data_IF_646956459218
#
_entry.id   IF_646956459218
#
_cell.length_a   1.000
_cell.length_b   1.000
_cell.length_c   1.000
_cell.angle_alpha   90.00
_cell.angle_beta   90.00
_cell.angle_gamma   90.00
#
_symmetry.space_group_name_H-M   'P 1'
#
loop_
_entity.id
_entity.type
_entity.pdbx_description
1 polymer ?
#
# COMPACT_ATOMS: atom_id res chain seq x y z
N UNK A 1 -8.57 7.04 -17.74
CA UNK A 1 -7.52 6.22 -17.79
C UNK A 1 -8.40 4.64 -17.10
N UNK A 2 -7.72 3.61 -18.06
CA UNK A 2 -7.67 2.52 -18.17
C UNK A 2 -7.78 1.55 -16.87
N UNK A 3 -8.27 1.06 -16.03
CA UNK A 3 -7.80 -0.42 -15.36
C UNK A 3 -7.53 -1.18 -15.80
N UNK A 4 -6.48 -2.02 -15.77
CA UNK A 4 -5.87 -3.50 -16.31
C UNK A 4 -5.67 -4.17 -15.17
N UNK A 5 -5.63 -5.46 -15.26
CA UNK A 5 -4.89 -6.58 -14.24
C UNK A 5 -3.66 -6.47 -14.74
N UNK A 6 -2.39 -6.58 -14.37
CA UNK A 6 -1.31 -7.14 -15.02
C UNK A 6 -0.62 -8.23 -14.16
N UNK A 7 0.09 -8.68 -14.51
CA UNK A 7 0.95 -9.73 -13.27
C UNK A 7 2.65 -9.11 -13.26
N UNK A 8 3.35 -8.93 -11.88
CA UNK A 8 4.41 -8.29 -11.91
C UNK A 8 5.76 -9.46 -11.09
N UNK A 9 6.42 -9.89 -11.91
CA UNK A 9 7.25 -10.29 -11.46
C UNK A 9 8.39 -9.67 -10.41
N UNK A 10 8.59 -10.03 -9.44
CA UNK A 10 9.57 -9.28 -8.48
C UNK A 10 10.98 -10.66 -8.58
N UNK A 11 12.07 -10.53 -9.33
CA UNK A 11 12.99 -11.07 -9.01
C UNK A 11 13.66 -11.69 -7.70
N UNK A 12 13.75 -10.75 -7.03
CA UNK A 12 14.31 -10.79 -5.81
C UNK A 12 13.57 -11.31 -4.41
N UNK A 13 12.12 -11.46 -4.68
CA UNK A 13 11.54 -12.32 -3.71
C UNK A 13 11.20 -13.52 -4.48
N UNK A 14 11.35 -13.92 -5.86
CA UNK A 14 11.34 -14.95 -6.19
C UNK A 14 9.68 -15.51 -6.38
N UNK A 15 8.76 -14.44 -6.34
CA UNK A 15 7.24 -14.25 -6.44
C UNK A 15 6.87 -13.42 -7.43
N UNK A 16 5.81 -13.83 -8.44
CA UNK A 16 5.03 -13.23 -9.16
C UNK A 16 3.57 -12.90 -8.33
N UNK A 17 3.25 -11.74 -8.56
CA UNK A 17 1.60 -11.12 -8.20
C UNK A 17 0.77 -10.46 -9.42
N UNK A 18 -0.69 -10.85 -9.06
CA UNK A 18 -1.20 -10.37 -9.97
C UNK A 18 -1.97 -8.89 -9.23
N UNK A 19 -1.90 -7.57 -9.66
CA UNK A 19 -2.72 -6.63 -9.32
C UNK A 19 -3.52 -5.79 -10.12
N UNK A 20 -3.76 -5.06 -9.80
CA UNK A 20 -5.21 -4.09 -10.51
C UNK A 20 -4.35 -2.72 -10.65
N UNK A 21 -4.06 -1.78 -12.04
CA UNK A 21 -3.21 -0.41 -12.06
C UNK A 21 -4.32 -0.31 -13.22
N UNK A 22 -3.93 0.96 -13.28
CA UNK A 22 -4.51 2.64 -13.78
C UNK A 22 -3.47 2.57 -14.73
N UNK A 23 -4.30 1.85 -15.99
CA UNK A 23 -2.54 2.20 -17.31
C UNK A 23 -2.69 3.74 -17.68
N UNK A 24 -1.29 4.01 -17.54
CA UNK A 24 -0.93 5.92 -17.93
C UNK A 24 -0.48 5.35 -19.44
N UNK A 25 0.43 4.68 -19.84
CA UNK A 25 0.81 4.27 -21.06
C UNK A 25 1.18 2.58 -21.23
N UNK A 26 1.57 2.27 -22.57
CA UNK A 26 1.64 1.29 -23.10
C UNK A 26 2.73 0.21 -21.99
N UNK A 27 3.40 0.91 -21.09
CA UNK A 27 4.59 0.15 -19.73
C UNK A 27 4.64 1.48 -18.58
N UNK A 28 3.58 2.18 -18.94
CA UNK A 28 3.01 2.81 -17.12
C UNK A 28 2.03 3.11 -16.39
N UNK A 29 2.30 2.56 -15.39
CA UNK A 29 1.44 2.13 -14.66
C UNK A 29 0.97 3.29 -13.11
N UNK A 30 -0.11 3.19 -13.07
CA UNK A 30 -0.49 4.01 -11.45
C UNK A 30 -1.10 2.66 -10.65
N UNK A 31 -0.65 2.55 -9.20
CA UNK A 31 -1.28 1.24 -8.28
C UNK A 31 -2.19 2.31 -7.82
N UNK A 32 -3.59 1.08 -7.86
CA UNK A 32 -4.82 2.29 -7.19
C UNK A 32 -5.02 1.27 -5.57
N UNK A 33 -4.37 0.43 -5.48
CA UNK A 33 -4.09 -0.14 -4.11
C UNK A 33 -2.07 0.22 -3.72
N UNK A 34 -2.65 -0.74 -2.09
CA UNK A 34 -1.14 -1.01 -1.83
C UNK A 34 -0.74 -2.67 -1.99
N UNK A 35 0.73 -2.26 -2.99
CA UNK A 35 0.94 -4.00 -2.96
C UNK A 35 1.66 -4.19 -1.64
N UNK A 36 1.13 -5.86 -1.59
CA UNK A 36 1.08 -6.59 0.12
C UNK A 36 2.70 -6.93 0.20
N UNK A 37 3.45 -7.27 -0.57
CA UNK A 37 5.33 -7.76 -0.72
C UNK A 37 6.04 -6.63 -1.28
N UNK A 38 5.71 -5.52 -2.17
CA UNK A 38 6.43 -4.40 -2.41
C UNK A 38 6.04 -3.48 -2.13
N UNK A 39 7.02 -2.94 -0.98
CA UNK A 39 6.62 -1.72 -0.29
C UNK A 39 7.08 -0.44 -0.82
N UNK A 40 7.27 -0.16 -2.30
CA UNK A 40 7.75 0.87 -3.19
C UNK A 40 6.20 1.29 -4.19
N UNK A 41 5.57 -0.45 -4.36
CA UNK A 41 4.54 0.12 -4.94
C UNK A 41 3.18 0.32 -3.97
N UNK A 42 3.07 1.58 -3.62
CA UNK A 42 1.95 2.08 -2.87
C UNK A 42 0.86 3.09 -3.50
N UNK A 43 -0.22 2.85 -3.08
CA UNK A 43 -1.41 3.44 -3.64
C UNK A 43 -1.19 4.61 -4.33
N UNK A 44 -1.02 4.98 -5.61
CA UNK A 44 -1.19 6.24 -6.42
C UNK A 44 0.40 6.64 -6.79
N UNK A 45 1.55 5.31 -6.66
CA UNK A 45 2.37 5.55 -6.89
C UNK A 45 3.01 5.49 -8.70
N UNK A 46 3.30 5.86 -9.34
CA UNK A 46 3.43 5.33 -10.92
C UNK A 46 4.82 5.35 -11.20
N UNK A 47 4.73 4.05 -11.62
CA UNK A 47 5.79 2.93 -12.29
C UNK A 47 5.97 2.34 -13.72
N UNK A 48 7.33 2.19 -14.82
CA UNK A 48 7.30 1.94 -15.78
C UNK A 48 8.06 0.36 -15.22
N UNK A 49 7.53 -0.21 -16.87
CA UNK A 49 7.66 -1.65 -16.63
C UNK A 49 8.28 -2.38 -17.71
N UNK A 50 8.83 -3.18 -17.90
CA UNK A 50 9.39 -4.30 -19.18
C UNK A 50 8.33 -5.65 -19.74
N UNK A 51 8.76 -6.07 -20.18
CA UNK A 51 7.76 -7.70 -20.50
C UNK A 51 9.30 -8.53 -20.57
N UNK A 52 8.93 -9.25 -19.52
CA UNK A 52 10.08 -10.70 -19.18
C UNK A 52 9.83 -11.57 -20.83
N UNK A 53 10.84 -12.80 -20.66
CA UNK A 53 10.69 -14.08 -21.32
C UNK A 53 9.42 -14.85 -21.28
N UNK A 54 8.69 -14.54 -20.16
CA UNK A 54 7.69 -15.53 -19.96
C UNK A 54 6.32 -14.42 -19.76
N UNK A 55 6.17 -13.60 -20.50
CA UNK A 55 5.64 -12.31 -20.93
C UNK A 55 4.79 -11.72 -19.52
N UNK A 56 5.36 -11.28 -18.78
CA UNK A 56 5.23 -10.72 -16.91
C UNK A 56 6.00 -9.56 -17.19
N UNK A 57 5.31 -8.17 -16.56
CA UNK A 57 5.99 -6.95 -16.23
C UNK A 57 6.88 -7.35 -15.23
N UNK A 58 8.00 -6.76 -15.32
CA UNK A 58 9.43 -6.47 -14.28
C UNK A 58 9.19 -5.25 -14.05
N UNK A 59 8.99 -4.17 -12.84
CA UNK A 59 9.40 -3.15 -12.30
C UNK A 59 10.66 -2.35 -12.38
N UNK A 60 11.09 -1.67 -13.85
CA UNK A 60 12.09 -1.24 -13.71
C UNK A 60 12.64 0.22 -12.76
N UNK A 61 11.91 1.38 -13.19
CA UNK A 61 11.37 2.43 -12.10
C UNK A 61 10.25 2.78 -11.31
N UNK A 62 10.75 3.38 -10.04
CA UNK A 62 9.38 4.34 -9.85
C UNK A 62 9.55 5.86 -10.52
N UNK A 63 8.56 6.47 -11.56
CA UNK A 63 8.09 7.65 -11.86
C UNK A 63 7.87 8.50 -11.70
N UNK A 64 7.05 8.12 -10.44
CA UNK A 64 6.22 9.28 -9.62
C UNK A 64 6.03 8.58 -8.20
N UNK A 65 6.53 8.83 -7.02
CA UNK A 65 6.21 8.78 -5.54
C UNK A 65 4.95 8.99 -5.63
N UNK A 66 4.05 7.87 -4.34
CA UNK A 66 3.22 8.26 -3.68
C UNK A 66 2.92 9.84 -3.05
N UNK A 67 1.86 10.43 -2.95
CA UNK A 67 1.22 11.74 -2.23
C UNK A 67 0.44 11.52 -1.18
N UNK A 68 1.06 9.99 -0.78
CA UNK A 68 0.93 9.60 0.99
C UNK A 68 1.91 8.86 1.15
N UNK A 69 2.37 8.72 2.64
CA UNK A 69 2.98 8.33 3.47
C UNK A 69 2.25 7.10 4.12
N UNK A 70 2.53 6.03 3.60
CA UNK A 70 2.54 4.46 3.55
C UNK A 70 3.19 3.96 4.63
N UNK A 71 1.91 3.46 5.91
CA UNK A 71 2.65 3.26 7.05
C UNK A 71 2.43 1.80 7.09
N UNK A 72 2.78 0.63 7.52
CA UNK A 72 2.75 -0.70 7.60
C UNK A 72 2.79 -1.20 9.30
N UNK A 73 1.49 -1.91 10.23
CA UNK A 73 1.93 -2.22 10.77
C UNK A 73 0.87 -3.82 11.21
N UNK A 74 1.57 -4.66 11.79
CA UNK A 74 1.22 -6.00 12.64
C UNK A 74 0.18 -5.56 13.50
N UNK A 75 -1.12 -6.32 13.50
CA UNK A 75 -1.82 -6.13 14.00
C UNK A 75 -1.78 -6.80 15.38
N UNK A 76 -1.96 -6.71 16.49
CA UNK A 76 -1.93 -8.35 17.78
C UNK A 76 -3.22 -8.78 17.72
N UNK A 77 -3.94 -10.05 17.84
CA UNK A 77 -4.53 -11.20 18.09
C UNK A 77 -5.46 -10.63 18.93
N UNK A 78 -4.81 -9.69 20.03
CA UNK A 78 -5.61 -9.70 20.90
C UNK A 78 -7.28 -8.38 20.82
N UNK A 79 -6.98 -7.71 19.77
CA UNK A 79 -7.67 -6.62 19.57
C UNK A 79 -9.00 -7.48 18.40
N UNK A 80 -10.08 -6.88 18.11
CA UNK A 80 -11.37 -6.92 16.98
C UNK A 80 -10.49 -5.90 16.25
N UNK A 81 -11.15 -6.63 14.90
CA UNK A 81 -11.11 -5.90 13.76
C UNK A 81 -12.08 -3.87 14.18
N UNK A 82 -12.99 -4.38 14.63
CA UNK A 82 -13.93 -3.07 15.59
C UNK A 82 -12.86 -1.70 16.45
N UNK A 83 -11.63 -2.30 16.89
CA UNK A 83 -10.63 -1.50 17.44
C UNK A 83 -10.48 -0.45 16.59
N UNK A 84 -9.43 -1.52 15.45
CA UNK A 84 -9.15 -0.32 14.03
C UNK A 84 -9.55 0.09 13.21
N UNK A 85 -10.79 -0.31 13.06
CA UNK A 85 -11.74 0.27 12.69
C UNK A 85 -12.06 1.96 13.20
N UNK A 86 -12.01 2.26 14.18
CA UNK A 86 -12.03 3.43 14.77
C UNK A 86 -10.64 4.08 14.31
N UNK A 87 -9.50 3.46 14.10
CA UNK A 87 -8.02 4.10 13.45
C UNK A 87 -8.60 4.70 12.00
N UNK A 88 -9.01 3.77 11.03
CA UNK A 88 -9.65 3.65 9.67
C UNK A 88 -10.25 4.77 9.79
N UNK A 89 -11.62 4.68 10.34
CA UNK A 89 -12.39 6.25 10.27
C UNK A 89 -11.95 7.49 10.89
N UNK A 90 -10.87 7.40 11.64
CA UNK A 90 -9.82 8.94 11.93
C UNK A 90 -9.53 9.42 10.90
N UNK A 91 -8.33 8.24 10.14
CA UNK A 91 -7.84 8.74 9.15
C UNK A 91 -8.63 8.96 7.99
N UNK A 92 -9.90 7.56 7.31
CA UNK A 92 -10.57 8.65 6.72
C UNK A 92 -11.05 9.99 6.56
N UNK A 93 -11.63 10.40 7.62
CA UNK A 93 -12.22 12.06 8.15
C UNK A 93 -11.25 13.09 7.45
N UNK A 94 -9.79 12.52 7.24
CA UNK A 94 -8.84 13.15 7.18
C UNK A 94 -8.47 13.39 5.42
N UNK A 95 -8.72 12.30 4.65
CA UNK A 95 -8.51 12.12 3.39
C UNK A 95 -7.34 11.29 3.69
N UNK A 96 -6.92 10.57 4.59
CA UNK A 96 -6.12 9.38 4.54
C UNK A 96 -7.25 7.74 4.41
N UNK A 97 -5.87 7.02 4.00
CA UNK A 97 -6.87 5.27 3.47
C UNK A 97 -6.28 4.35 4.63
N UNK A 98 -6.60 3.38 4.78
CA UNK A 98 -6.42 2.24 5.40
C UNK A 98 -7.08 0.64 4.69
N UNK A 99 -6.32 -0.24 4.61
CA UNK A 99 -6.49 -1.55 4.17
C UNK A 99 -5.77 -2.46 5.44
N UNK A 100 -6.64 -3.97 5.35
CA UNK A 100 -6.23 -4.33 6.76
C UNK A 100 -5.88 -5.85 5.38
N UNK A 101 -4.99 -6.33 5.23
CA UNK A 101 -4.45 -7.80 4.34
C UNK A 101 -4.38 -8.58 5.41
N UNK A 102 -4.47 -9.62 4.76
CA UNK A 102 -4.21 -11.24 4.95
C UNK A 102 -5.21 -11.15 6.85
N UNK A 103 -5.92 -10.22 6.96
CA UNK A 103 -6.15 -9.81 8.75
C UNK A 103 -5.18 -9.87 9.87
N UNK A 104 -4.04 -9.21 9.31
CA UNK A 104 -3.54 -9.43 10.57
C UNK A 104 -2.54 -8.33 9.56
N UNK A 105 -2.04 -7.45 8.73
CA UNK A 105 -1.22 -5.91 8.66
C UNK A 105 -2.18 -4.77 8.17
N UNK A 106 -2.30 -4.32 8.91
CA UNK A 106 -3.03 -2.87 8.90
C UNK A 106 -1.87 -2.01 7.86
N UNK A 107 -2.32 -1.47 6.54
CA UNK A 107 -1.73 -0.45 5.61
C UNK A 107 -2.57 0.41 6.12
N UNK A 108 -1.70 2.01 6.17
CA UNK A 108 -2.57 3.20 5.98
C UNK A 108 -1.39 3.65 5.39
N UNK A 109 -2.33 5.06 4.39
CA UNK A 109 -1.96 5.54 3.94
C UNK A 109 -2.31 7.28 4.25
N UNK A 110 -1.18 8.05 4.50
CA UNK A 110 -1.80 9.48 5.54
C UNK A 110 -0.78 10.40 4.04
N UNK A 111 -1.87 11.50 3.72
CA UNK A 111 -1.81 12.80 2.71
C UNK A 111 -0.08 13.12 3.79
N UNK A 112 0.91 13.38 2.42
CA UNK A 112 1.45 14.31 3.13
C UNK A 112 1.87 15.62 3.80
N UNK A 113 0.52 16.38 3.70
CA UNK A 113 0.20 17.37 4.11
C UNK A 113 -0.54 16.86 5.39
N UNK A 114 -0.87 16.27 5.99
CA UNK A 114 -1.26 15.88 7.14
C UNK A 114 -0.74 16.30 8.52
N UNK A 115 -1.58 17.25 9.13
CA UNK A 115 -1.20 17.60 10.59
C UNK A 115 -1.10 16.71 11.51
N UNK A 116 -2.30 15.75 11.32
CA UNK A 116 -2.37 14.91 12.43
C UNK A 116 -1.75 13.82 12.64
N UNK A 117 -0.89 13.54 14.09
CA UNK A 117 0.07 12.55 14.58
C UNK A 117 -0.74 10.92 14.62
N UNK A 118 -0.48 10.00 13.76
CA UNK A 118 -0.80 9.30 13.94
C UNK A 118 -0.24 7.96 15.15
N UNK A 119 1.30 7.87 15.25
CA UNK A 119 1.18 7.67 16.56
C UNK A 119 0.79 7.80 17.91
N UNK A 120 0.23 9.40 18.20
CA UNK A 120 -0.81 9.83 19.24
C UNK A 120 -2.02 8.90 19.23
N UNK A 121 -2.67 8.94 18.11
CA UNK A 121 -4.15 8.12 18.17
C UNK A 121 -3.92 6.47 18.58
N UNK A 122 -2.52 5.88 18.06
CA UNK A 122 -2.37 4.66 18.15
C UNK A 122 -2.31 4.55 19.58
N UNK A 123 -1.76 5.19 20.21
CA UNK A 123 -1.32 5.49 21.79
C UNK A 123 -2.92 5.82 22.02
N UNK A 124 -3.38 6.67 22.00
CA UNK A 124 -5.04 7.62 22.24
C UNK A 124 -5.72 5.81 22.34
N UNK A 125 -5.43 5.47 21.49
CA UNK A 125 -6.40 4.22 21.42
C UNK A 125 -5.99 2.98 22.23
N UNK A 126 -4.57 2.98 23.31
CA UNK A 126 -4.14 1.51 23.35
C UNK A 126 -3.63 1.10 22.51
N UNK A 127 -3.67 0.90 21.13
CA UNK A 127 -3.61 -0.41 20.34
C UNK A 127 -1.85 -0.86 20.01
N UNK A 128 -1.27 -1.59 20.48
CA UNK A 128 -0.92 -2.28 20.39
C UNK A 128 0.04 -2.97 18.89
N UNK A 129 0.64 -2.17 18.33
CA UNK A 129 0.82 -1.70 16.99
C UNK A 129 2.40 -2.27 16.26
N UNK A 130 2.83 -3.20 16.00
CA UNK A 130 4.44 -2.60 15.89
C UNK A 130 4.57 -2.53 14.11
N UNK A 131 5.57 -1.46 13.79
CA UNK A 131 5.92 -0.71 12.53
C UNK A 131 6.27 -2.12 12.12
N UNK A 132 5.84 -2.61 10.39
CA UNK A 132 6.65 -3.00 9.58
C UNK A 132 7.66 -2.41 8.97
N UNK A 133 9.07 -2.51 9.15
CA UNK A 133 10.21 -1.49 8.27
C UNK A 133 10.83 -2.01 7.29
N UNK A 134 10.69 -2.09 6.28
CA UNK A 134 12.03 -3.07 5.28
C UNK A 134 12.70 -1.76 4.43
#
# INVERSE_FOLDING_TARGET
MKEVEIQIHNEREKVTTTLWVEQISVNQFRMIDNHIFNYQLTLGTEFETKINSENEHEVVKITKESEFITRRFRLAPKYKESDYRMLGEELSKRGGFWQVDLGSIATINIPKNFEFNIDQVIKELDLKLTEITE
#
